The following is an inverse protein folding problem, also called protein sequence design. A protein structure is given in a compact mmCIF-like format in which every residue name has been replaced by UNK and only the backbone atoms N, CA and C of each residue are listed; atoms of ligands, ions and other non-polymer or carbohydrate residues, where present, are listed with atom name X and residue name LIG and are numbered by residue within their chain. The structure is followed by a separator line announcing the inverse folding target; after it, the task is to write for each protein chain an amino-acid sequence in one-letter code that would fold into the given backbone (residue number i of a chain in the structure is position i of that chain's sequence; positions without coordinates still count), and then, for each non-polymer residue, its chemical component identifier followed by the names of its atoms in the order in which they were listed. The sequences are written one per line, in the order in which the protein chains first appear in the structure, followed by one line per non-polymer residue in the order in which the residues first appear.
data_IF_651342325557
#
_entry.id   IF_651342325557
#
_cell.length_a   1.000
_cell.length_b   1.000
_cell.length_c   1.000
_cell.angle_alpha   90.00
_cell.angle_beta   90.00
_cell.angle_gamma   90.00
#
_symmetry.space_group_name_H-M   'P 1'
#
loop_
_entity.id
_entity.type
_entity.pdbx_description
1 polymer ?
#
# COMPACT_ATOMS: atom_id res chain seq x y z
N UNK A 1 -4.04 12.11 -27.38
CA UNK A 1 -4.30 11.84 -25.78
C UNK A 1 -5.57 10.69 -25.79
N UNK A 2 -5.00 9.53 -25.23
CA UNK A 2 -5.59 8.33 -24.88
C UNK A 2 -6.94 9.13 -23.52
N UNK A 3 -7.94 9.12 -23.41
CA UNK A 3 -8.91 9.70 -22.34
C UNK A 3 -8.58 8.31 -21.83
N UNK A 4 -8.58 8.14 -20.83
CA UNK A 4 -8.55 6.81 -19.74
C UNK A 4 -9.93 6.88 -19.18
N UNK A 5 -10.24 5.89 -19.50
CA UNK A 5 -12.14 5.86 -18.31
C UNK A 5 -12.06 5.07 -17.51
N UNK A 6 -13.40 4.42 -17.02
CA UNK A 6 -13.07 3.74 -15.53
C UNK A 6 -13.21 1.99 -16.22
N UNK A 7 -13.79 2.10 -17.44
CA UNK A 7 -13.44 1.04 -17.93
C UNK A 7 -12.38 0.17 -18.60
N UNK A 8 -11.93 1.71 -18.91
CA UNK A 8 -10.06 1.23 -19.45
C UNK A 8 -9.24 2.35 -18.93
N UNK A 9 -9.10 2.09 -17.84
CA UNK A 9 -8.13 2.76 -16.74
C UNK A 9 -6.82 2.74 -16.97
N UNK A 10 -5.67 3.81 -16.84
CA UNK A 10 -4.22 3.51 -16.66
C UNK A 10 -3.92 3.12 -15.57
N UNK A 11 -2.99 1.96 -15.49
CA UNK A 11 -2.34 1.06 -14.37
C UNK A 11 -1.40 1.12 -14.23
N UNK A 12 -0.55 1.30 -13.39
CA UNK A 12 0.69 0.98 -13.60
C UNK A 12 1.33 0.89 -11.68
N UNK A 13 1.72 -0.06 -11.65
CA UNK A 13 2.32 -1.11 -10.63
C UNK A 13 3.62 -0.72 -9.89
N UNK A 14 3.72 -0.21 -9.11
CA UNK A 14 4.94 -0.16 -8.21
C UNK A 14 5.62 1.88 -9.22
N UNK A 15 4.75 2.69 -8.87
CA UNK A 15 4.62 3.81 -9.55
C UNK A 15 6.08 4.41 -9.16
N UNK A 16 6.56 4.28 -8.52
CA UNK A 16 7.64 5.44 -7.92
C UNK A 16 8.92 4.16 -7.44
N UNK A 17 9.12 3.12 -7.93
CA UNK A 17 10.39 1.78 -8.00
C UNK A 17 10.56 1.76 -6.52
N UNK A 18 9.66 2.10 -5.98
CA UNK A 18 10.77 1.71 -4.58
C UNK A 18 9.37 1.42 -3.19
N UNK A 19 8.48 1.03 -3.93
CA UNK A 19 6.88 0.34 -2.88
C UNK A 19 5.96 -1.05 -3.80
N UNK A 20 6.44 -2.30 -4.28
CA UNK A 20 5.90 -2.79 -5.10
C UNK A 20 4.89 -3.17 -5.18
N UNK A 21 4.34 -3.65 -3.87
CA UNK A 21 2.80 -3.92 -3.43
C UNK A 21 2.03 -2.69 -3.34
N UNK A 22 2.61 -1.44 -4.32
CA UNK A 22 1.48 -0.53 -4.44
C UNK A 22 1.19 -0.12 -5.83
N UNK A 23 0.14 0.40 -6.39
CA UNK A 23 -0.10 0.65 -7.80
C UNK A 23 -0.71 2.33 -7.85
N UNK A 24 -0.92 2.47 -8.53
CA UNK A 24 -1.94 3.58 -9.45
C UNK A 24 -2.58 3.69 -10.38
N UNK A 25 -3.63 3.84 -10.14
CA UNK A 25 -4.78 3.85 -10.82
C UNK A 25 -5.34 5.71 -11.54
N UNK A 26 -5.30 5.62 -12.81
CA UNK A 26 -5.91 7.10 -13.77
C UNK A 26 -7.14 7.04 -14.38
N UNK A 27 -8.10 7.56 -14.49
CA UNK A 27 -9.28 7.91 -15.45
C UNK A 27 -9.93 9.06 -14.79
N UNK A 28 -10.92 9.38 -16.15
CA UNK A 28 -11.54 10.55 -16.09
C UNK A 28 -13.20 10.07 -16.04
N UNK A 29 -14.44 10.84 -15.59
CA UNK A 29 -15.67 10.97 -15.86
C UNK A 29 -16.18 12.27 -16.27
N UNK A 30 -17.20 12.11 -16.63
CA UNK A 30 -17.32 13.28 -17.33
C UNK A 30 -18.44 14.23 -16.68
N UNK A 31 -18.60 13.58 -15.08
CA UNK A 31 -19.39 14.37 -14.31
C UNK A 31 -18.34 14.23 -13.06
N UNK A 32 -18.36 15.09 -12.05
CA UNK A 32 -18.12 15.19 -10.58
C UNK A 32 -18.23 13.54 -9.85
N UNK A 33 -17.85 12.97 -9.65
CA UNK A 33 -18.13 11.50 -8.72
C UNK A 33 -17.15 11.41 -7.47
N UNK A 34 -17.39 10.94 -6.50
CA UNK A 34 -16.88 9.87 -5.22
C UNK A 34 -16.52 9.11 -5.85
N UNK A 35 -14.97 8.23 -5.45
CA UNK A 35 -14.58 6.76 -5.82
C UNK A 35 -14.37 6.21 -4.52
N UNK A 36 -14.74 4.78 -4.17
CA UNK A 36 -14.66 4.01 -3.17
C UNK A 36 -13.61 2.92 -3.60
N UNK A 37 -12.42 2.84 -3.45
CA UNK A 37 -11.50 1.65 -3.62
C UNK A 37 -11.51 0.96 -2.56
N UNK A 38 -11.60 -0.95 -3.21
CA UNK A 38 -11.97 -2.18 -2.29
C UNK A 38 -10.73 -2.48 -2.78
N UNK A 39 -9.14 -2.90 -2.12
CA UNK A 39 -8.45 -3.83 -2.29
C UNK A 39 -8.57 -5.14 -1.22
N UNK A 40 -9.37 -6.26 -2.19
CA UNK A 40 -9.64 -7.84 -1.81
C UNK A 40 -9.00 -8.07 -0.82
N UNK A 41 -8.85 -8.16 0.33
CA UNK A 41 -7.91 -9.32 1.01
C UNK A 41 -8.61 -10.85 1.67
N UNK A 42 -7.78 -11.52 1.86
CA UNK A 42 -8.28 -12.95 2.41
C UNK A 42 -9.47 -12.90 3.51
N UNK A 43 -9.73 -12.35 3.97
CA UNK A 43 -10.94 -12.07 4.87
C UNK A 43 -11.31 -10.84 4.75
N UNK A 44 -12.73 -10.09 5.50
CA UNK A 44 -13.51 -9.02 5.71
C UNK A 44 -12.20 -7.97 6.23
N UNK A 45 -11.49 -8.87 7.87
CA UNK A 45 -10.31 -7.68 8.17
C UNK A 45 -9.27 -7.53 7.29
N UNK A 46 -8.63 -8.58 6.67
CA UNK A 46 -7.65 -7.59 5.86
C UNK A 46 -8.01 -7.14 4.17
N UNK A 47 -9.49 -6.88 4.02
CA UNK A 47 -9.62 -5.90 3.08
C UNK A 47 -9.56 -4.63 3.50
N UNK A 48 -9.08 -3.92 2.72
CA UNK A 48 -9.15 -2.04 2.98
C UNK A 48 -9.93 -1.88 1.83
N UNK A 49 -11.14 -0.56 2.40
CA UNK A 49 -11.35 0.51 1.34
C UNK A 49 -11.28 1.53 1.94
N UNK A 50 -11.25 2.86 0.65
CA UNK A 50 -11.28 4.06 1.18
C UNK A 50 -12.11 4.74 0.10
N UNK A 51 -12.39 5.82 0.91
CA UNK A 51 -13.27 6.81 -0.25
C UNK A 51 -11.95 8.35 -0.58
N UNK A 52 -12.12 8.24 -1.71
CA UNK A 52 -11.86 9.58 -2.48
C UNK A 52 -13.05 10.45 -3.22
N UNK A 53 -13.19 11.69 -2.68
CA UNK A 53 -13.76 12.87 -2.86
C UNK A 53 -13.91 13.06 -3.95
N UNK A 54 -15.25 13.73 -4.35
CA UNK A 54 -15.58 14.15 -5.57
C UNK A 54 -14.59 15.18 -6.65
N UNK A 55 -14.86 14.41 -8.03
CA UNK A 55 -13.31 14.93 -8.81
C UNK A 55 -14.16 14.75 -10.30
N UNK A 56 -13.61 15.05 -11.75
CA UNK A 56 -13.91 14.34 -12.78
C UNK A 56 -12.52 13.38 -13.22
N UNK A 57 -11.10 13.73 -12.64
CA UNK A 57 -9.92 13.79 -12.62
C UNK A 57 -9.68 12.59 -11.82
N UNK A 58 -9.79 11.60 -11.74
CA UNK A 58 -9.35 10.55 -10.62
C UNK A 58 -7.72 9.87 -10.70
N UNK A 59 -7.09 10.42 -9.53
CA UNK A 59 -5.62 9.41 -9.32
C UNK A 59 -5.85 8.90 -8.19
N UNK A 60 -5.98 7.26 -8.09
CA UNK A 60 -5.96 6.85 -6.94
C UNK A 60 -5.20 5.75 -6.52
N UNK A 61 -3.98 6.24 -5.65
CA UNK A 61 -3.39 5.13 -5.24
C UNK A 61 -3.55 3.92 -4.51
N UNK A 62 -3.03 2.67 -4.62
CA UNK A 62 -3.70 1.42 -4.16
C UNK A 62 -2.42 0.94 -3.34
N UNK A 63 -2.62 0.50 -2.23
CA UNK A 63 -2.07 -0.10 -1.27
C UNK A 63 -2.55 -1.13 -0.54
N UNK A 64 -1.69 -1.84 -0.36
CA UNK A 64 -2.20 -3.09 0.47
C UNK A 64 -2.39 -4.39 -0.77
N UNK A 65 -1.51 -4.64 -1.42
CA UNK A 65 -1.66 -5.75 -2.42
C UNK A 65 -0.89 -6.82 -1.66
N UNK A 66 -1.39 -7.86 -1.95
CA UNK A 66 -0.32 -9.32 -1.82
C UNK A 66 0.25 -9.68 -2.56
N UNK A 67 1.73 -9.79 -2.44
CA UNK A 67 3.15 -10.42 -3.60
C UNK A 67 2.47 -11.72 -4.05
N UNK A 68 2.86 -11.82 -4.93
CA UNK A 68 3.01 -13.39 -5.89
C UNK A 68 1.56 -13.75 -6.64
N UNK A 69 1.18 -12.45 -6.59
CA UNK A 69 -0.71 -12.79 -6.19
C UNK A 69 -1.42 -12.11 -7.42
N UNK A 70 -2.59 -12.48 -7.83
CA UNK A 70 -3.53 -11.97 -8.84
C UNK A 70 -4.23 -10.94 -7.64
N UNK A 71 -3.94 -10.37 -7.26
CA UNK A 71 -4.79 -8.97 -6.28
C UNK A 71 -5.82 -8.20 -7.13
N UNK A 72 -7.12 -8.18 -6.24
CA UNK A 72 -8.39 -8.03 -7.19
C UNK A 72 -8.95 -6.23 -6.35
N UNK A 73 -8.65 -5.47 -7.37
CA UNK A 73 -9.39 -4.45 -6.86
C UNK A 73 -10.64 -3.55 -7.39
N UNK A 74 -11.16 -3.26 -6.56
CA UNK A 74 -12.99 -3.18 -7.08
C UNK A 74 -12.80 -1.39 -7.14
N UNK A 75 -13.57 -0.18 -8.01
CA UNK A 75 -13.70 0.59 -7.78
C UNK A 75 -14.97 1.21 -7.92
N UNK A 76 -15.85 2.04 -7.03
CA UNK A 76 -17.23 2.37 -6.91
C UNK A 76 -17.10 3.28 -7.39
N UNK A 77 -18.12 3.76 -7.86
CA UNK A 77 -18.41 5.43 -8.19
C UNK A 77 -20.03 5.47 -7.32
N UNK A 78 -20.18 7.11 -6.84
CA UNK A 78 -21.01 7.55 -5.90
C UNK A 78 -22.07 7.54 -7.05
N UNK A 79 -21.90 7.52 -8.49
CA UNK A 79 -23.33 7.25 -9.25
C UNK A 79 -23.99 6.07 -9.37
N UNK A 80 -23.29 4.98 -9.39
CA UNK A 80 -23.41 3.22 -8.95
C UNK A 80 -22.93 2.49 -9.88
N UNK A 81 -21.58 2.93 -10.64
CA UNK A 81 -21.02 2.27 -11.42
C UNK A 81 -19.85 1.26 -10.85
N UNK A 82 -19.37 0.29 -11.04
CA UNK A 82 -18.44 -0.19 -10.62
C UNK A 82 -17.55 -0.71 -11.74
N UNK A 83 -15.94 -1.08 -11.47
CA UNK A 83 -14.61 -1.89 -12.23
C UNK A 83 -13.96 -2.21 -11.33
N UNK A 84 -13.80 -3.84 -11.32
CA UNK A 84 -12.90 -4.61 -11.19
C UNK A 84 -11.43 -4.55 -11.90
N UNK A 85 -10.40 -4.44 -11.12
CA UNK A 85 -9.08 -4.54 -12.03
C UNK A 85 -8.16 -5.61 -11.07
N UNK A 86 -7.54 -6.42 -12.04
CA UNK A 86 -6.76 -7.31 -11.39
C UNK A 86 -5.41 -6.55 -11.30
N UNK A 87 -4.45 -7.00 -11.05
CA UNK A 87 -3.17 -6.67 -10.49
C UNK A 87 -2.22 -7.41 -10.18
N UNK A 88 -1.30 -8.31 -11.37
CA UNK A 88 -0.19 -9.40 -10.46
C UNK A 88 0.85 -8.54 -10.16
N UNK A 89 1.25 -9.24 -9.34
CA UNK A 89 2.64 -9.08 -8.23
C UNK A 89 3.42 -9.65 -8.11
N UNK A 90 4.85 -8.99 -8.06
CA UNK A 90 5.90 -10.09 -8.24
C UNK A 90 6.41 -10.91 -6.82
N UNK A 91 7.00 -11.78 -6.26
CA UNK A 91 7.36 -12.73 -4.87
C UNK A 91 7.94 -11.59 -4.76
N UNK A 92 7.80 -11.72 -3.07
CA UNK A 92 8.39 -10.88 -1.89
C UNK A 92 9.94 -11.28 -1.99
N UNK A 93 11.01 -10.52 -1.89
CA UNK A 93 12.64 -10.73 -2.11
C UNK A 93 12.77 -11.89 -0.74
N UNK A 94 13.54 -12.52 -1.53
CA UNK A 94 14.02 -13.92 -0.15
C UNK A 94 14.38 -13.34 1.08
N UNK A 95 15.04 -12.08 1.23
CA UNK A 95 15.57 -11.68 2.01
C UNK A 95 14.69 -10.84 3.07
N UNK A 96 13.77 -10.86 3.01
CA UNK A 96 12.66 -10.03 3.58
C UNK A 96 12.04 -10.92 4.52
N UNK A 97 12.28 -10.29 5.93
CA UNK A 97 11.66 -11.07 7.28
C UNK A 97 10.31 -11.12 7.42
N UNK A 98 9.95 -12.28 7.47
CA UNK A 98 8.54 -12.97 7.35
C UNK A 98 8.21 -13.68 9.07
N UNK A 99 7.14 -13.21 9.40
CA UNK A 99 6.69 -13.48 10.84
C UNK A 99 6.76 -14.78 10.97
N UNK A 100 7.44 -15.51 11.85
CA UNK A 100 7.59 -17.04 12.24
C UNK A 100 6.18 -17.65 13.23
N UNK A 101 5.66 -16.76 13.81
CA UNK A 101 3.80 -16.60 14.44
C UNK A 101 3.35 -15.86 14.19
N UNK A 102 2.22 -15.37 14.27
CA UNK A 102 1.21 -14.32 14.41
C UNK A 102 0.10 -14.94 15.83
N UNK A 103 -0.09 -13.83 16.41
CA UNK A 103 -1.17 -14.15 17.53
C UNK A 103 -1.84 -12.76 17.42
N UNK A 104 -2.86 -12.71 17.12
CA UNK A 104 -3.82 -11.36 16.64
C UNK A 104 -5.03 -11.60 17.69
N UNK A 105 -5.13 -10.97 18.55
CA UNK A 105 -7.21 -10.90 19.09
C UNK A 105 -7.39 -9.95 17.97
N UNK A 106 -8.19 -10.16 16.85
CA UNK A 106 -9.03 -9.74 16.35
C UNK A 106 -10.31 -8.57 16.63
N UNK A 107 -10.54 -8.97 17.75
CA UNK A 107 -11.90 -8.38 18.73
C UNK A 107 -11.49 -7.01 19.18
N UNK A 108 -9.60 -6.79 19.37
CA UNK A 108 -8.93 -5.25 19.86
C UNK A 108 -8.17 -4.54 18.96
N UNK A 109 -8.23 -5.39 17.80
CA UNK A 109 -7.50 -4.67 16.64
C UNK A 109 -8.78 -3.79 15.52
N UNK A 110 -7.95 -2.89 14.71
CA UNK A 110 -8.71 -2.17 13.61
C UNK A 110 -8.32 -3.17 12.47
N UNK A 111 -8.88 -2.71 11.28
CA UNK A 111 -8.61 -3.29 9.93
C UNK A 111 -7.41 -1.93 9.45
N UNK A 112 -6.18 -2.22 9.56
CA UNK A 112 -5.24 -1.40 9.37
C UNK A 112 -3.88 -2.20 9.10
N UNK A 113 -2.66 -1.24 8.59
CA UNK A 113 -0.98 -2.11 8.60
C UNK A 113 -0.81 -1.53 9.53
N UNK A 114 -0.05 -2.58 10.62
CA UNK A 114 1.05 -2.90 11.35
C UNK A 114 2.57 -2.72 10.87
N UNK A 115 2.92 -1.43 11.20
CA UNK A 115 4.67 -0.96 10.08
C UNK A 115 5.62 -1.87 11.30
N UNK A 116 6.19 -2.47 10.77
CA UNK A 116 7.33 -3.09 11.66
C UNK A 116 8.91 -2.14 10.82
N UNK A 117 10.05 -1.55 11.53
CA UNK A 117 10.98 -1.47 11.03
C UNK A 117 12.39 -2.43 11.96
N UNK A 118 13.04 -3.23 10.82
CA UNK A 118 13.89 -4.32 11.55
C UNK A 118 14.64 -3.49 12.56
N UNK A 119 15.26 -3.83 13.58
CA UNK A 119 16.61 -3.08 14.47
C UNK A 119 17.92 -3.90 13.91
N UNK A 120 18.17 -4.07 12.60
CA UNK A 120 19.13 -4.44 11.57
C UNK A 120 18.62 -4.17 9.98
N UNK A 121 19.88 -3.85 9.27
CA UNK A 121 19.77 -3.76 7.84
C UNK A 121 18.78 -4.32 7.45
N UNK A 122 17.61 -4.26 7.12
CA UNK A 122 16.69 -4.62 6.52
C UNK A 122 15.34 -4.05 5.87
N UNK A 123 14.08 -4.69 5.49
CA UNK A 123 12.89 -3.92 5.19
C UNK A 123 12.05 -3.10 5.71
N UNK A 124 11.64 -2.26 6.23
CA UNK A 124 10.21 -1.81 6.31
C UNK A 124 9.50 -1.95 5.49
N UNK A 125 8.14 -2.93 6.08
CA UNK A 125 7.44 -3.50 6.30
C UNK A 125 5.95 -3.06 6.97
N UNK A 126 4.83 -3.03 6.07
CA UNK A 126 3.68 -3.28 6.68
C UNK A 126 2.91 -4.73 6.55
N UNK A 127 2.41 -5.13 7.94
CA UNK A 127 1.71 -6.45 7.76
C UNK A 127 0.19 -5.88 8.67
N UNK A 128 -0.85 -6.70 7.34
CA UNK A 128 -1.93 -7.02 7.75
C UNK A 128 -2.28 -7.63 9.20
N UNK A 129 -3.27 -8.00 9.78
CA UNK A 129 -4.25 -8.32 10.93
C UNK A 129 -3.35 -10.24 10.83
N UNK A 130 -3.45 -10.59 9.94
CA UNK A 130 -3.34 -12.04 9.60
C UNK A 130 -1.56 -12.36 9.67
N UNK A 131 -0.99 -11.10 9.57
CA UNK A 131 0.72 -11.16 9.24
C UNK A 131 1.15 -11.51 8.04
N UNK A 132 0.26 -11.13 6.94
CA UNK A 132 0.48 -10.73 5.52
C UNK A 132 0.93 -9.87 5.19
N UNK A 133 2.32 -9.82 4.35
CA UNK A 133 3.20 -8.15 4.01
C UNK A 133 2.14 -8.02 2.72
N UNK A 134 1.63 -6.85 3.25
CA UNK A 134 0.87 -6.01 2.31
C UNK A 134 1.68 -4.48 1.87
N UNK A 135 2.86 -4.08 1.88
CA UNK A 135 3.77 -3.01 1.71
C UNK A 135 4.76 -3.65 2.21
N UNK A 136 5.94 -2.81 1.25
CA UNK A 136 7.58 -2.84 1.76
C UNK A 136 7.95 -1.72 1.16
N UNK A 137 9.53 -1.17 1.70
CA UNK A 137 10.27 -0.41 0.90
C UNK A 137 11.34 -1.14 0.26
N UNK A 138 11.71 -0.70 -0.49
CA UNK A 138 12.57 -1.57 -1.29
C UNK A 138 14.17 -0.82 -1.13
N UNK A 139 14.08 0.01 -0.40
CA UNK A 139 15.20 0.61 0.51
C UNK A 139 15.48 0.02 1.99
N UNK A 140 16.85 -0.66 1.86
CA UNK A 140 17.17 -1.43 3.56
C UNK A 140 16.62 -0.46 4.20
N UNK A 141 16.16 0.24 5.25
CA UNK A 141 16.02 1.24 6.63
C UNK A 141 16.29 0.75 7.85
N UNK A 142 17.23 1.01 8.89
CA UNK A 142 17.22 0.53 9.94
C UNK A 142 16.47 2.08 10.90
N UNK A 143 15.67 1.67 12.25
CA UNK A 143 15.13 2.46 12.63
C UNK A 143 13.27 3.06 12.83
N UNK A 144 13.02 3.71 13.17
CA UNK A 144 11.18 4.15 12.99
C UNK A 144 10.70 4.36 12.20
N UNK A 145 9.71 4.06 12.12
CA UNK A 145 8.98 4.35 10.91
C UNK A 145 7.49 5.03 11.85
N UNK A 146 7.74 6.73 11.13
CA UNK A 146 6.30 6.88 11.90
C UNK A 146 5.50 7.42 10.75
N UNK A 147 4.12 7.31 10.94
CA UNK A 147 2.80 7.90 10.40
C UNK A 147 2.16 8.94 10.56
N UNK A 148 2.61 10.08 9.92
CA UNK A 148 1.70 11.77 9.96
C UNK A 148 0.40 11.45 9.82
N UNK A 149 -0.02 12.28 10.43
CA UNK A 149 -1.38 13.09 10.31
C UNK A 149 -1.80 12.99 8.73
N UNK A 150 -1.48 13.64 8.17
CA UNK A 150 -1.69 13.72 6.72
C UNK A 150 -1.25 12.89 5.70
N UNK A 151 -1.18 11.47 6.56
CA UNK A 151 -1.13 9.86 5.86
C UNK A 151 0.50 9.75 5.32
N UNK A 152 1.38 10.46 5.29
CA UNK A 152 2.73 10.55 5.00
C UNK A 152 3.20 9.46 6.05
N UNK A 153 4.54 8.89 5.33
CA UNK A 153 5.33 8.32 6.26
C UNK A 153 6.90 9.17 6.22
N UNK A 154 7.39 8.98 7.68
CA UNK A 154 8.66 9.93 8.09
C UNK A 154 9.32 8.55 8.52
N UNK A 155 10.49 8.44 7.82
CA UNK A 155 11.15 6.98 7.57
C UNK A 155 12.90 7.76 7.84
N UNK A 156 14.05 6.86 8.71
CA UNK A 156 15.35 7.38 8.45
C UNK A 156 15.51 7.48 7.33
N UNK A 157 16.85 8.16 7.02
CA UNK A 157 17.48 7.87 5.50
C UNK A 157 18.42 6.85 5.74
N UNK A 158 18.84 5.60 4.82
CA UNK A 158 19.46 4.41 5.07
C UNK A 158 21.18 4.82 4.93
N UNK A 159 21.63 6.21 5.44
CA UNK A 159 22.79 6.13 6.00
C UNK A 159 22.63 6.89 7.74
N UNK A 160 23.20 5.30 7.98
CA UNK A 160 23.76 5.64 9.17
C UNK A 160 25.14 5.38 9.94
N UNK A 161 25.75 6.11 10.05
CA UNK A 161 27.34 6.51 10.81
C UNK A 161 27.38 5.27 11.79
N UNK A 162 28.41 4.87 11.63
CA UNK A 162 28.86 4.33 12.68
C UNK A 162 28.79 5.13 14.46
N UNK A 163 28.80 4.52 14.91
CA UNK A 163 28.98 4.35 16.63
C UNK A 163 29.71 5.43 16.80
N UNK A 164 28.71 6.71 17.81
CA UNK A 164 27.53 6.72 18.04
C UNK A 164 26.22 6.77 16.90
N UNK A 165 25.45 6.02 16.60
CA UNK A 165 24.74 5.91 15.83
C UNK A 165 24.03 7.57 15.24
N UNK A 166 24.43 7.90 14.37
CA UNK A 166 23.83 9.33 13.98
C UNK A 166 22.64 9.19 12.74
N UNK A 167 21.47 9.53 13.33
CA UNK A 167 20.58 9.51 11.81
C UNK A 167 21.12 10.14 10.79
N UNK A 168 21.13 10.60 9.49
CA UNK A 168 22.04 11.68 8.71
C UNK A 168 20.97 12.14 8.13
N UNK A 169 19.67 11.68 7.71
CA UNK A 169 18.55 12.39 7.32
C UNK A 169 17.21 11.56 7.37
N UNK A 170 16.12 12.11 7.07
CA UNK A 170 14.52 11.65 7.13
C UNK A 170 14.50 12.07 5.97
N UNK A 171 13.48 10.83 5.50
CA UNK A 171 12.59 10.83 4.16
C UNK A 171 11.10 10.79 4.44
#
# INVERSE_FOLDING_TARGET
NGTYTLEQPFVILNPYGNAPLSALIAFSTEKETSVTITVAGKDEQSTFTHEFGQATSHLIPVYGLYADSLNQITLTLSDGRTQTIEIQTDPLPNDLALPSSVYADKSRLENDLYFVTPSSQGYTAAYDINGDVRWYLTSKNVWDVKRLENGNLLLSSDRTMAPPYYMTGLM
#
